data_IF_864395039683
#
_entry.id   IF_864395039683
#
_cell.length_a   1.000
_cell.length_b   1.000
_cell.length_c   1.000
_cell.angle_alpha   90.00
_cell.angle_beta   90.00
_cell.angle_gamma   90.00
#
_symmetry.space_group_name_H-M   'P 1'
#
loop_
_entity.id
_entity.type
_entity.pdbx_description
1 polymer ?
#
# COMPACT_ATOMS: atom_id res chain seq x y z
N UNK A 1 -15.55 -17.91 -39.03
CA UNK A 1 -14.97 -16.94 -38.85
C UNK A 1 -15.24 -15.85 -37.30
N UNK A 2 -16.97 -15.40 -37.40
CA UNK A 2 -17.23 -14.87 -36.28
C UNK A 2 -16.87 -15.43 -34.86
N UNK A 3 -16.82 -17.15 -34.68
CA UNK A 3 -17.03 -17.84 -33.63
C UNK A 3 -15.04 -17.51 -32.74
N UNK A 4 -14.14 -17.41 -33.91
CA UNK A 4 -13.14 -17.11 -33.52
C UNK A 4 -12.28 -15.74 -33.11
N UNK A 5 -13.09 -14.82 -33.53
CA UNK A 5 -12.95 -13.47 -33.11
C UNK A 5 -13.69 -13.35 -32.03
N UNK A 6 -14.69 -13.79 -31.56
CA UNK A 6 -15.10 -14.01 -30.01
C UNK A 6 -14.09 -14.76 -29.32
N UNK A 7 -13.75 -15.89 -29.51
CA UNK A 7 -13.04 -16.14 -28.56
C UNK A 7 -11.53 -15.62 -28.71
N UNK A 8 -10.97 -14.97 -29.78
CA UNK A 8 -9.80 -14.46 -28.95
C UNK A 8 -10.26 -13.09 -28.57
N UNK A 9 -11.15 -12.34 -28.79
CA UNK A 9 -12.01 -10.99 -27.37
C UNK A 9 -11.85 -11.46 -26.41
N UNK A 10 -12.49 -12.49 -26.11
CA UNK A 10 -12.73 -13.36 -24.76
C UNK A 10 -11.46 -13.43 -24.40
N UNK A 11 -10.26 -14.41 -24.72
CA UNK A 11 -8.92 -14.66 -24.31
C UNK A 11 -8.11 -13.58 -24.50
N UNK A 12 -8.46 -12.76 -25.57
CA UNK A 12 -7.22 -11.19 -25.14
C UNK A 12 -7.70 -10.79 -23.83
N UNK A 13 -9.32 -10.52 -23.79
CA UNK A 13 -9.57 -9.94 -22.64
C UNK A 13 -9.28 -10.52 -20.94
N UNK A 14 -9.55 -12.07 -21.46
CA UNK A 14 -8.91 -12.70 -20.16
C UNK A 14 -7.58 -12.43 -19.62
N UNK A 15 -6.61 -12.02 -21.06
CA UNK A 15 -4.79 -12.01 -20.93
C UNK A 15 -4.83 -10.65 -20.29
N UNK A 16 -5.94 -9.87 -20.67
CA UNK A 16 -5.54 -8.36 -19.91
C UNK A 16 -6.41 -8.41 -18.62
N UNK A 17 -7.16 -8.86 -18.57
CA UNK A 17 -7.81 -9.23 -17.00
C UNK A 17 -6.76 -10.14 -16.04
N UNK A 18 -6.20 -11.10 -16.31
CA UNK A 18 -4.87 -11.45 -15.93
C UNK A 18 -3.30 -11.14 -15.53
N UNK A 19 -3.07 -10.26 -16.40
CA UNK A 19 -2.11 -8.75 -16.06
C UNK A 19 -2.56 -8.67 -14.57
N UNK A 20 -2.12 -9.74 -13.50
CA UNK A 20 -2.15 -8.85 -12.10
C UNK A 20 -1.08 -8.03 -12.27
N UNK A 21 -2.22 -6.77 -11.71
CA UNK A 21 -1.07 -5.13 -11.84
C UNK A 21 -0.70 -5.35 -10.47
N UNK A 22 0.74 -5.31 -10.64
CA UNK A 22 1.82 -5.14 -9.63
C UNK A 22 1.83 -4.05 -9.00
N UNK A 23 2.12 -3.70 -8.38
CA UNK A 23 2.10 -2.27 -7.40
C UNK A 23 3.32 -1.65 -7.42
N UNK A 24 3.79 -1.00 -8.38
CA UNK A 24 4.48 -0.42 -8.47
C UNK A 24 4.83 1.02 -8.07
N UNK A 25 5.87 0.87 -7.16
CA UNK A 25 6.08 2.62 -6.67
C UNK A 25 7.57 2.78 -7.08
N UNK A 26 7.87 4.16 -7.88
CA UNK A 26 9.20 5.26 -7.94
C UNK A 26 9.67 5.13 -7.20
N UNK A 27 10.83 4.31 -7.38
CA UNK A 27 12.11 5.14 -6.64
C UNK A 27 12.67 6.54 -6.10
N UNK A 28 11.73 7.66 -5.72
CA UNK A 28 11.82 9.16 -5.76
C UNK A 28 10.87 9.32 -4.10
N UNK A 29 11.23 10.42 -3.85
CA UNK A 29 10.75 11.01 -2.45
C UNK A 29 9.13 11.70 -3.17
N UNK A 30 7.73 10.66 -2.22
CA UNK A 30 6.61 11.26 -2.89
C UNK A 30 6.01 12.07 -1.49
N UNK A 31 5.79 13.26 -2.28
CA UNK A 31 5.25 14.17 -1.24
C UNK A 31 3.85 13.38 -1.02
N UNK A 32 3.01 14.59 0.15
CA UNK A 32 1.94 13.88 0.71
C UNK A 32 0.53 13.60 -0.45
N UNK A 33 0.82 14.22 -1.44
CA UNK A 33 -0.53 14.20 -2.17
C UNK A 33 -0.15 12.94 -3.33
N UNK A 34 0.58 13.10 -3.35
CA UNK A 34 1.42 11.79 -4.47
C UNK A 34 1.12 10.86 -3.58
N UNK A 35 1.74 10.33 -2.26
CA UNK A 35 1.62 9.04 -1.40
C UNK A 35 0.01 8.72 -1.25
N UNK A 36 -0.52 10.25 -1.23
CA UNK A 36 -2.34 10.01 -0.58
C UNK A 36 -2.79 9.10 -1.81
N UNK A 37 -2.30 9.42 -3.06
CA UNK A 37 -2.93 9.02 -4.46
C UNK A 37 -2.36 7.29 -4.40
N UNK A 38 -1.09 7.01 -4.13
CA UNK A 38 -0.50 5.62 -4.52
C UNK A 38 -1.25 4.85 -2.93
N UNK A 39 -1.71 5.52 -1.99
CA UNK A 39 -2.87 4.82 -1.14
C UNK A 39 -3.44 4.18 -1.08
N UNK A 40 -4.64 5.55 -1.68
CA UNK A 40 -6.04 5.24 -1.94
C UNK A 40 -6.01 4.28 -3.16
N UNK A 41 -4.85 4.45 -4.24
CA UNK A 41 -5.22 3.62 -5.78
C UNK A 41 -4.94 1.86 -4.97
N UNK A 42 -4.13 1.61 -4.25
CA UNK A 42 -3.59 0.33 -3.47
C UNK A 42 -4.51 -0.28 -2.89
N UNK A 43 -5.41 0.62 -2.06
CA UNK A 43 -6.62 0.41 -1.54
C UNK A 43 -7.67 0.24 -1.99
N UNK A 44 -7.63 0.63 -2.82
CA UNK A 44 -8.75 0.20 -4.33
C UNK A 44 -8.91 -1.22 -5.36
N UNK A 45 -7.70 -1.42 -5.44
CA UNK A 45 -7.18 -2.61 -6.76
C UNK A 45 -6.58 -3.88 -6.01
N UNK A 46 -6.67 -3.58 -4.21
CA UNK A 46 -6.57 -4.62 -3.32
C UNK A 46 -7.01 -4.76 -2.16
N UNK A 47 -8.09 -4.29 -2.11
CA UNK A 47 -9.30 -4.51 -1.40
C UNK A 47 -9.82 -5.64 -0.34
N UNK A 48 -9.24 -7.00 -1.21
CA UNK A 48 -9.23 -8.48 -0.45
C UNK A 48 -7.91 -8.17 0.86
N UNK A 49 -6.99 -7.84 0.75
CA UNK A 49 -5.76 -7.80 1.13
C UNK A 49 -5.11 -6.50 1.87
N UNK A 50 -5.93 -5.47 1.58
CA UNK A 50 -5.87 -4.38 2.20
C UNK A 50 -6.97 -3.70 3.09
N UNK A 51 -7.36 -2.62 3.95
CA UNK A 51 -7.63 -1.55 4.21
C UNK A 51 -6.74 0.11 4.77
N UNK A 52 -7.01 0.91 3.57
CA UNK A 52 -6.89 2.06 4.21
C UNK A 52 -7.76 2.86 4.64
N UNK A 53 -7.30 3.67 5.90
CA UNK A 53 -8.14 4.01 7.04
C UNK A 53 -7.07 5.58 7.55
N UNK A 54 -7.84 6.38 8.63
CA UNK A 54 -7.33 7.46 8.98
C UNK A 54 -7.00 7.31 10.54
N UNK A 55 -5.91 7.59 11.10
CA UNK A 55 -5.78 7.83 12.54
C UNK A 55 -5.85 9.15 13.51
N UNK A 56 -6.20 10.19 12.06
CA UNK A 56 -6.06 11.79 12.63
C UNK A 56 -6.04 12.37 11.84
N UNK A 57 -5.61 13.73 11.53
CA UNK A 57 -5.04 15.05 11.04
C UNK A 57 -4.16 15.28 11.29
N UNK A 58 -2.81 15.59 10.52
CA UNK A 58 -1.74 16.70 11.09
C UNK A 58 -2.64 18.35 11.67
N UNK A 59 -1.45 18.90 12.24
CA UNK A 59 -1.69 20.09 12.21
C UNK A 59 -2.53 20.90 11.61
N UNK A 60 -1.48 20.91 10.13
CA UNK A 60 -2.13 21.57 8.44
C UNK A 60 -3.36 20.72 8.22
N UNK A 61 -3.70 19.72 9.10
CA UNK A 61 -5.33 19.00 8.13
C UNK A 61 -4.62 17.75 7.22
N UNK A 62 -3.39 17.42 7.05
CA UNK A 62 -2.97 15.63 6.26
C UNK A 62 -3.57 14.85 6.94
N UNK A 63 -4.38 14.13 6.56
CA UNK A 63 -4.89 12.40 6.49
C UNK A 63 -3.13 12.30 6.94
N UNK A 64 -3.36 11.19 8.24
CA UNK A 64 -2.75 10.27 9.14
C UNK A 64 -2.91 8.93 8.70
N UNK A 65 -2.60 8.64 7.31
CA UNK A 65 -2.58 7.41 6.62
C UNK A 65 -2.12 5.95 7.21
N UNK A 66 -2.90 4.95 7.66
CA UNK A 66 -2.34 3.70 8.21
C UNK A 66 -2.91 2.39 6.92
N UNK A 67 -2.09 2.04 6.32
CA UNK A 67 -2.54 0.60 5.23
C UNK A 67 -2.55 -0.51 6.11
N UNK A 68 -3.77 -1.37 6.48
CA UNK A 68 -3.94 -2.49 7.12
C UNK A 68 -3.16 -3.42 6.04
N UNK A 69 -2.42 -4.79 5.86
CA UNK A 69 -2.21 -5.44 5.41
C UNK A 69 -2.75 -6.50 5.86
N UNK A 70 -3.46 -7.70 5.48
CA UNK A 70 -3.70 -9.25 5.74
C UNK A 70 -4.65 -9.61 5.49
N UNK A 71 -4.76 -11.00 5.63
CA UNK A 71 -5.92 -11.89 5.16
C UNK A 71 -7.08 -11.54 5.90
N UNK A 72 -8.27 -11.16 4.87
CA UNK A 72 -9.19 -10.71 4.94
C UNK A 72 -9.35 -9.20 6.05
N UNK A 73 -9.06 -8.48 5.44
CA UNK A 73 -9.06 -7.18 6.10
C UNK A 73 -10.35 -6.33 7.21
N UNK A 74 -11.59 -6.58 6.79
CA UNK A 74 -12.42 -6.27 6.96
C UNK A 74 -13.36 -7.09 8.08
N UNK A 75 -12.39 -8.13 9.09
CA UNK A 75 -12.53 -9.20 10.13
C UNK A 75 -11.66 -8.85 11.15
N UNK A 76 -11.78 -8.62 12.24
CA UNK A 76 -10.76 -8.89 13.52
C UNK A 76 -10.57 -10.32 13.54
N UNK A 77 -10.10 -10.70 13.77
CA UNK A 77 -10.11 -12.24 13.59
C UNK A 77 -9.08 -12.68 15.15
N UNK A 78 -9.72 -13.56 16.36
CA UNK A 78 -9.04 -13.75 17.71
C UNK A 78 -7.83 -14.77 17.42
N UNK A 79 -6.76 -14.12 17.94
CA UNK A 79 -5.72 -14.17 18.24
C UNK A 79 -4.77 -14.20 16.71
N UNK A 80 -5.25 -13.15 15.69
CA UNK A 80 -4.22 -12.96 15.18
C UNK A 80 -3.66 -11.80 15.29
N UNK A 81 -2.11 -11.41 16.06
CA UNK A 81 -1.43 -10.58 16.22
C UNK A 81 -1.79 -9.35 15.50
N UNK A 82 -1.91 -8.05 16.00
CA UNK A 82 -1.49 -6.94 15.18
C UNK A 82 0.12 -6.18 15.76
N UNK A 83 0.54 -6.07 15.05
CA UNK A 83 1.55 -5.64 14.19
C UNK A 83 1.82 -4.32 13.62
N UNK A 84 2.78 -3.17 13.90
CA UNK A 84 2.72 -1.73 13.40
C UNK A 84 4.04 -1.07 12.71
N UNK A 85 4.52 -0.69 11.69
CA UNK A 85 5.25 0.20 11.33
C UNK A 85 4.98 1.48 11.32
N UNK A 86 5.77 2.42 11.80
CA UNK A 86 5.33 3.99 11.97
C UNK A 86 6.61 4.38 11.22
N UNK A 87 6.65 5.56 10.45
CA UNK A 87 7.69 6.33 9.77
C UNK A 87 7.90 7.36 9.89
N UNK A 88 8.70 8.46 9.59
CA UNK A 88 8.65 9.39 9.47
C UNK A 88 7.98 10.37 10.26
N UNK A 89 8.26 10.26 11.96
CA UNK A 89 7.94 11.30 13.28
C UNK A 89 8.71 12.32 12.99
N UNK A 90 9.86 12.85 12.48
CA UNK A 90 10.47 13.68 12.11
C UNK A 90 10.16 13.82 10.45
N UNK A 91 9.79 15.06 10.54
CA UNK A 91 9.46 15.40 8.94
C UNK A 91 10.53 15.00 7.81
N UNK A 92 12.01 15.45 7.93
CA UNK A 92 13.00 15.27 7.16
C UNK A 92 13.86 13.96 7.40
N UNK A 93 13.56 13.23 8.13
CA UNK A 93 14.05 11.74 8.46
C UNK A 93 13.18 10.59 7.55
N UNK A 94 13.45 10.97 5.42
CA UNK A 94 12.21 10.74 5.03
C UNK A 94 12.66 9.16 4.42
N UNK A 95 13.63 8.45 4.26
CA UNK A 95 13.97 7.17 4.27
C UNK A 95 12.93 5.96 4.87
N UNK A 96 12.67 6.14 6.48
CA UNK A 96 11.62 5.11 6.71
C UNK A 96 10.36 5.13 6.06
N UNK A 97 9.89 6.65 5.06
CA UNK A 97 8.56 6.98 4.46
C UNK A 97 8.71 6.30 3.28
N UNK A 98 9.92 6.38 2.52
CA UNK A 98 9.75 5.43 1.05
C UNK A 98 9.61 4.35 1.31
N UNK A 99 10.59 3.71 2.45
CA UNK A 99 11.01 2.37 2.36
C UNK A 99 9.62 1.69 2.90
N UNK A 100 8.45 2.20 3.73
CA UNK A 100 6.84 1.76 4.24
C UNK A 100 6.46 1.55 2.53
N UNK A 101 6.84 2.18 1.86
CA UNK A 101 5.68 2.65 0.17
C UNK A 101 6.52 1.18 -0.67
N UNK A 102 7.52 1.11 -0.32
CA UNK A 102 8.19 -0.23 -0.85
C UNK A 102 7.51 -1.44 -0.05
N UNK A 103 7.77 -1.43 1.12
CA UNK A 103 7.85 -2.66 2.06
C UNK A 103 5.93 -3.18 1.49
N UNK A 104 4.78 -2.04 0.99
CA UNK A 104 3.36 -2.28 1.08
C UNK A 104 3.55 -2.50 -0.19
N UNK A 105 4.26 -2.75 -1.09
CA UNK A 105 3.88 -3.17 -2.47
C UNK A 105 4.84 -4.39 -2.74
N UNK A 106 5.90 -4.36 -1.82
CA UNK A 106 6.39 -6.21 -1.44
C UNK A 106 5.68 -7.08 -1.43
N UNK A 107 4.98 -6.68 -0.05
CA UNK A 107 3.39 -7.71 0.89
C UNK A 107 2.70 -7.78 -0.41
N UNK A 108 2.16 -6.97 -1.24
CA UNK A 108 1.21 -6.64 -1.85
C UNK A 108 1.43 -7.64 -3.24
N UNK A 109 2.58 -7.45 -3.76
CA UNK A 109 3.08 -7.96 -5.25
C UNK A 109 3.44 -9.65 -4.99
N UNK A 110 3.87 -9.70 -3.63
CA UNK A 110 4.42 -11.38 -3.25
C UNK A 110 3.34 -12.30 -2.55
N UNK A 111 2.17 -11.86 -2.37
CA UNK A 111 0.92 -12.11 -1.69
C UNK A 111 0.80 -13.89 -1.55
N UNK A 112 1.03 -13.93 -3.15
CA UNK A 112 1.06 -15.31 -3.49
C UNK A 112 2.15 -16.67 -3.09
N UNK A 113 3.92 -15.86 -2.83
CA UNK A 113 4.45 -16.38 -2.63
C UNK A 113 4.29 -16.98 -0.91
N UNK A 114 4.74 -18.27 -0.86
CA UNK A 114 4.01 -18.97 0.60
C UNK A 114 4.54 -18.26 1.92
N UNK A 115 5.79 -17.96 1.76
CA UNK A 115 6.20 -17.13 3.31
C UNK A 115 5.45 -16.12 3.42
N UNK A 116 5.07 -14.93 2.39
CA UNK A 116 4.46 -13.83 2.91
C UNK A 116 2.82 -14.12 2.94
N UNK A 117 2.34 -14.84 2.14
CA UNK A 117 0.78 -15.72 2.34
C UNK A 117 0.59 -16.08 3.43
N UNK A 118 1.31 -16.84 4.49
CA UNK A 118 1.44 -17.42 5.61
C UNK A 118 1.97 -16.51 6.52
N UNK A 119 2.42 -15.44 6.67
CA UNK A 119 2.53 -14.04 7.34
C UNK A 119 1.43 -13.52 7.21
N UNK A 120 0.75 -13.13 6.17
CA UNK A 120 -0.72 -12.51 5.76
C UNK A 120 -2.19 -12.90 6.55
N UNK A 121 -2.08 -14.18 6.18
CA UNK A 121 -2.63 -15.29 7.30
C UNK A 121 -2.76 -15.07 8.96
N UNK A 122 -1.45 -14.89 9.09
CA UNK A 122 -1.66 -14.84 10.76
C UNK A 122 -0.94 -13.74 11.10
N UNK A 123 -0.99 -12.58 10.49
CA UNK A 123 -0.61 -11.03 11.21
C UNK A 123 -1.70 -10.06 10.40
N UNK A 124 -1.89 -9.27 11.30
CA UNK A 124 -2.26 -8.41 10.54
C UNK A 124 -1.52 -7.04 10.45
N UNK A 125 -0.82 -6.49 9.54
CA UNK A 125 0.05 -5.30 9.23
C UNK A 125 -0.44 -4.04 8.95
N UNK A 126 0.01 -2.95 9.78
CA UNK A 126 -0.65 -2.01 9.78
C UNK A 126 0.78 -0.62 9.67
N UNK A 127 0.64 -0.34 8.56
CA UNK A 127 2.08 0.91 7.67
C UNK A 127 1.38 1.49 8.06
N UNK A 128 1.94 2.83 8.18
CA UNK A 128 1.95 4.53 8.72
C UNK A 128 3.24 4.85 7.83
N UNK A 129 3.33 5.32 6.80
CA UNK A 129 4.58 5.55 5.99
C UNK A 129 4.81 7.27 6.81
N UNK A 130 4.06 8.23 6.93
CA UNK A 130 4.50 9.52 7.56
C UNK A 130 3.62 9.71 8.82
N UNK A 131 3.93 9.84 9.68
CA UNK A 131 3.51 9.84 11.40
C UNK A 131 3.68 11.79 10.76
N UNK A 132 4.59 12.34 10.59
CA UNK A 132 4.77 13.74 10.61
C UNK A 132 4.21 14.50 8.64
N UNK A 133 3.64 14.14 8.40
CA UNK A 133 3.30 14.86 6.80
C UNK A 133 3.53 16.25 6.68
N UNK A 134 3.48 16.91 7.85
CA UNK A 134 3.56 18.57 7.73
C UNK A 134 4.87 18.48 7.87
N UNK A 135 5.54 18.07 8.75
CA UNK A 135 7.20 18.63 8.65
C UNK A 135 8.13 17.54 7.12
N UNK A 136 7.26 17.01 6.87
CA UNK A 136 7.59 16.48 5.22
C UNK A 136 7.55 17.34 4.76
N UNK A 137 6.83 18.10 4.24
CA UNK A 137 6.63 18.86 2.83
C UNK A 137 7.24 20.35 3.42
N UNK A 138 7.53 20.32 4.66
CA UNK A 138 8.48 21.48 4.80
C UNK A 138 10.20 21.12 4.70
N UNK A 139 10.19 20.14 4.42
CA UNK A 139 11.81 19.34 4.53
C UNK A 139 12.53 19.91 3.25
N UNK A 140 13.65 19.93 2.91
CA UNK A 140 14.61 19.97 1.87
C UNK A 140 15.36 18.85 2.07
N UNK A 141 15.30 18.58 0.76
CA UNK A 141 15.58 17.13 0.29
C UNK A 141 17.29 17.57 0.22
N UNK A 142 18.40 16.75 0.55
CA UNK A 142 20.04 16.75 0.59
C UNK A 142 19.58 17.36 1.77
N UNK A 143 19.17 17.90 2.79
CA UNK A 143 19.80 18.43 3.59
C UNK A 143 19.75 17.29 5.18
N UNK A 144 21.18 16.52 5.36
CA UNK A 144 21.09 15.99 6.40
C UNK A 144 21.60 16.69 7.56
#
# INVERSE_FOLDING_TARGET
MHSLIVLIVLTVFYILVDVSTCVQINYVYHNYTSMTGILKSINKTNSDLVYLYSIGKSVEGRELWVLLITKDPAREVVLKPNVKYVANMHGNEAVGRELMLHLIAYLINNSKNKVIKNLLETTRIHIMPSMNPDGFEMSLEGKC
#
